data_IF_211714802262
#
_entry.id   IF_211714802262
#
_cell.length_a   1.000
_cell.length_b   1.000
_cell.length_c   1.000
_cell.angle_alpha   90.00
_cell.angle_beta   90.00
_cell.angle_gamma   90.00
#
_symmetry.space_group_name_H-M   'P 1'
#
loop_
_entity.id
_entity.type
_entity.pdbx_description
1 polymer ?
#
# COMPACT_ATOMS: atom_id res chain seq x y z
N UNK A 1 10.95 27.65 -2.66
CA UNK A 1 11.17 26.24 -3.12
C UNK A 1 10.73 25.16 -1.86
N UNK A 2 10.60 23.90 -2.94
CA UNK A 2 10.15 23.08 -2.55
C UNK A 2 11.41 21.91 -2.11
N UNK A 3 11.48 22.03 -1.04
CA UNK A 3 13.01 21.02 -0.23
C UNK A 3 12.58 19.88 -0.46
N UNK A 4 12.38 18.94 -1.28
CA UNK A 4 12.18 17.63 -0.74
C UNK A 4 13.38 16.92 -1.27
N UNK A 5 13.58 15.87 -0.65
CA UNK A 5 14.52 14.85 -0.96
C UNK A 5 14.05 13.33 -1.25
N UNK A 6 14.58 12.95 -2.01
CA UNK A 6 14.17 11.36 -2.57
C UNK A 6 14.72 10.57 -1.45
N UNK A 7 14.17 9.78 -0.73
CA UNK A 7 14.32 8.68 0.20
C UNK A 7 14.97 7.41 -0.23
N UNK A 8 14.34 6.98 -1.04
CA UNK A 8 14.18 5.49 -1.90
C UNK A 8 13.24 5.67 -3.38
N UNK A 9 13.46 4.98 -4.17
CA UNK A 9 12.10 4.29 -5.06
C UNK A 9 12.45 2.89 -5.05
N UNK A 10 10.97 2.42 -5.88
CA UNK A 10 10.79 0.94 -5.36
C UNK A 10 11.58 0.47 -4.76
N UNK A 11 11.63 0.50 -3.48
CA UNK A 11 11.92 -0.67 -2.43
C UNK A 11 10.69 -1.81 -2.63
N UNK A 12 11.24 -3.13 -2.80
CA UNK A 12 10.64 -4.87 -2.18
C UNK A 12 10.55 -4.55 -0.83
N UNK A 13 9.62 -4.51 0.14
CA UNK A 13 8.99 -4.90 1.54
C UNK A 13 8.60 -6.09 1.76
N UNK A 14 8.53 -6.47 2.61
CA UNK A 14 8.29 -7.81 3.44
C UNK A 14 7.87 -7.99 4.82
N UNK A 15 6.81 -8.49 4.86
CA UNK A 15 6.21 -8.33 6.47
C UNK A 15 6.44 -9.72 6.68
N UNK A 16 7.60 -9.86 7.82
CA UNK A 16 7.33 -11.36 8.16
C UNK A 16 6.38 -12.01 8.82
N UNK A 17 5.39 -10.69 9.39
CA UNK A 17 5.17 -11.10 11.10
C UNK A 17 3.63 -10.88 10.45
N UNK A 18 3.48 -10.55 9.34
CA UNK A 18 1.86 -10.64 8.91
C UNK A 18 1.83 -11.37 7.43
N UNK A 19 2.82 -12.18 6.95
CA UNK A 19 3.49 -12.74 5.33
C UNK A 19 2.15 -11.81 4.02
N UNK A 20 2.80 -10.89 4.31
CA UNK A 20 2.62 -10.12 2.91
C UNK A 20 3.74 -9.06 2.63
N UNK A 21 3.93 -8.83 1.04
CA UNK A 21 4.72 -8.01 0.64
C UNK A 21 4.22 -6.73 -0.13
N UNK A 22 4.97 -6.05 -0.50
CA UNK A 22 4.55 -4.99 -1.26
C UNK A 22 6.12 -4.00 -2.19
N UNK A 23 5.87 -3.42 -3.00
CA UNK A 23 7.10 -2.23 -3.43
C UNK A 23 6.41 -0.88 -4.25
N UNK A 24 6.57 -0.57 -2.97
CA UNK A 24 6.17 0.99 -3.27
C UNK A 24 7.03 1.70 -4.34
N UNK A 25 6.34 2.48 -4.79
CA UNK A 25 6.79 3.72 -5.73
C UNK A 25 8.07 4.27 -5.38
N UNK A 26 7.82 5.51 -4.32
CA UNK A 26 8.36 6.26 -4.20
C UNK A 26 8.03 6.88 -2.68
N UNK A 27 9.24 7.06 -2.03
CA UNK A 27 9.20 7.63 -0.93
C UNK A 27 10.07 8.90 -0.68
N UNK A 28 9.64 10.10 -0.02
CA UNK A 28 10.25 11.51 -0.24
C UNK A 28 10.24 12.00 0.85
N UNK A 29 10.97 13.10 1.50
CA UNK A 29 11.16 13.96 2.52
C UNK A 29 10.68 14.98 3.00
N UNK A 30 9.86 15.68 3.23
CA UNK A 30 9.31 17.15 2.58
C UNK A 30 9.84 17.73 3.84
N UNK A 31 9.92 19.05 4.41
CA UNK A 31 10.11 20.18 5.45
C UNK A 31 9.76 18.84 6.93
N UNK A 32 10.80 17.55 6.29
CA UNK A 32 10.65 16.85 7.79
C UNK A 32 9.50 16.26 7.79
N UNK A 33 8.78 16.02 7.10
CA UNK A 33 7.47 15.07 6.81
C UNK A 33 8.30 13.81 5.81
N UNK A 34 7.86 13.10 6.26
CA UNK A 34 7.67 11.49 5.20
C UNK A 34 6.48 11.48 4.14
N UNK A 35 6.77 10.89 3.08
CA UNK A 35 5.48 11.32 1.97
C UNK A 35 5.51 9.92 1.01
N UNK A 36 4.43 9.12 1.04
CA UNK A 36 4.78 7.83 0.54
C UNK A 36 4.26 8.32 -1.34
N UNK A 37 4.52 8.01 -1.95
CA UNK A 37 3.99 8.17 -3.40
C UNK A 37 3.59 7.29 -4.50
N UNK A 38 2.73 7.11 -5.08
CA UNK A 38 1.88 5.63 -5.64
C UNK A 38 1.57 6.73 -6.86
N UNK A 39 2.45 5.98 -8.82
CA UNK A 39 1.65 6.78 -9.17
C UNK A 39 0.82 5.16 -9.74
N UNK A 40 -0.22 5.82 -10.42
CA UNK A 40 -1.21 5.20 -11.29
C UNK A 40 -1.52 5.65 -12.61
N UNK A 41 -2.35 4.60 -13.78
CA UNK A 41 -2.06 4.73 -15.08
C UNK A 41 -3.70 4.89 -15.30
N UNK A 42 -4.31 4.23 -14.57
CA UNK A 42 -5.96 3.72 -14.99
C UNK A 42 -6.90 5.07 -14.71
N UNK A 43 -8.46 4.32 -14.82
CA UNK A 43 -9.17 5.78 -15.16
C UNK A 43 -9.63 6.71 -14.35
N UNK A 44 -9.27 6.40 -13.09
CA UNK A 44 -9.74 7.07 -12.15
C UNK A 44 -8.66 6.71 -10.72
N UNK A 45 -8.94 7.49 -9.80
CA UNK A 45 -8.30 6.80 -8.19
C UNK A 45 -9.48 6.23 -7.34
N UNK A 46 -9.78 5.19 -7.18
CA UNK A 46 -10.52 4.14 -6.48
C UNK A 46 -9.99 4.05 -4.96
N UNK A 47 -10.92 4.03 -4.25
CA UNK A 47 -11.35 4.12 -2.55
C UNK A 47 -10.41 3.04 -2.22
N UNK A 48 -10.06 1.59 -2.77
CA UNK A 48 -9.19 0.90 -2.33
C UNK A 48 -7.64 0.74 -2.77
N UNK A 49 -7.59 2.29 -3.15
CA UNK A 49 -6.43 2.71 -3.46
C UNK A 49 -5.48 3.05 -1.72
N UNK A 50 -6.64 3.44 -0.84
CA UNK A 50 -5.97 3.41 0.37
C UNK A 50 -5.71 2.35 1.43
N UNK A 51 -6.18 1.24 1.03
CA UNK A 51 -6.12 0.33 1.73
C UNK A 51 -4.28 -0.43 1.06
N UNK A 52 -3.86 -0.10 -0.02
CA UNK A 52 -2.60 -0.50 -0.25
C UNK A 52 -1.85 0.44 0.35
N UNK A 53 -1.91 1.80 0.19
CA UNK A 53 -0.94 2.73 0.83
C UNK A 53 -1.10 2.75 2.20
N UNK A 54 -1.97 2.16 2.90
CA UNK A 54 -2.20 2.19 4.55
C UNK A 54 -1.24 0.79 4.59
N UNK A 55 -1.24 -0.34 3.89
CA UNK A 55 -0.75 -1.56 3.58
C UNK A 55 0.78 -1.56 3.06
N UNK A 56 1.17 -0.33 2.15
CA UNK A 56 2.75 -0.07 2.07
C UNK A 56 3.18 0.58 3.73
N UNK A 57 2.32 1.76 4.12
CA UNK A 57 2.97 2.29 5.47
C UNK A 57 3.06 1.57 6.47
N UNK A 58 2.42 0.57 6.67
CA UNK A 58 2.67 -0.59 7.54
C UNK A 58 4.07 -1.31 7.20
N UNK A 59 4.36 -1.86 6.05
CA UNK A 59 6.11 -2.06 5.32
C UNK A 59 7.06 -1.73 5.63
N UNK A 60 6.78 -0.28 5.75
CA UNK A 60 7.85 1.08 6.03
C UNK A 60 8.05 0.97 7.30
N UNK A 61 6.95 1.01 8.18
CA UNK A 61 7.34 0.58 9.78
C UNK A 61 8.06 -0.02 10.21
N UNK A 62 7.72 -1.71 9.95
CA UNK A 62 8.31 -2.65 9.97
C UNK A 62 9.86 -2.56 9.80
N UNK A 63 9.99 -2.19 8.81
CA UNK A 63 11.23 -2.59 8.07
C UNK A 63 12.09 -1.19 8.12
N UNK A 64 11.99 -0.14 8.45
CA UNK A 64 12.31 1.17 8.31
C UNK A 64 12.06 1.76 9.76
N UNK A 65 10.88 1.97 10.53
CA UNK A 65 10.89 1.83 11.72
C UNK A 65 10.33 3.66 11.79
N UNK A 66 9.90 4.13 10.84
CA UNK A 66 8.41 5.07 10.92
C UNK A 66 7.21 5.03 10.20
N UNK A 67 6.69 5.95 10.67
CA UNK A 67 5.29 5.90 9.70
C UNK A 67 5.39 7.09 8.80
N UNK A 68 5.06 7.04 7.51
CA UNK A 68 4.45 8.37 7.15
C UNK A 68 3.42 9.12 7.26
N UNK A 69 3.84 10.32 7.21
CA UNK A 69 3.07 11.59 7.53
C UNK A 69 1.73 11.52 6.49
N UNK A 70 2.16 11.27 5.20
CA UNK A 70 1.26 11.68 4.41
C UNK A 70 1.20 10.23 3.03
N UNK A 71 0.20 10.43 2.49
CA UNK A 71 0.49 9.30 0.99
C UNK A 71 0.03 10.37 0.10
N UNK A 72 0.22 10.03 -1.02
CA UNK A 72 -0.09 10.60 -2.46
C UNK A 72 0.07 9.71 -3.34
N UNK A 73 -1.79 10.02 -4.11
CA UNK A 73 -1.56 9.13 -5.20
C UNK A 73 -1.61 10.24 -6.80
N UNK A 74 -1.01 9.72 -7.55
CA UNK A 74 -0.56 10.75 -8.90
C UNK A 74 -0.88 9.99 -10.03
N UNK A 75 -2.77 10.23 -10.63
CA UNK A 75 -2.75 9.71 -11.52
C UNK A 75 -2.20 10.29 -12.90
N UNK A 76 -1.63 9.65 -13.62
CA UNK A 76 -1.00 9.74 -15.07
C UNK A 76 -2.13 9.42 -15.94
N UNK A 77 -3.16 9.73 -16.71
CA UNK A 77 -3.81 10.03 -17.59
C UNK A 77 -3.03 9.15 -18.84
N UNK A 78 -3.31 8.26 -19.84
CA UNK A 78 -3.08 8.10 -20.83
C UNK A 78 -3.54 8.98 -21.81
N UNK A 79 -4.37 9.83 -21.77
CA UNK A 79 -4.66 10.80 -22.94
C UNK A 79 -3.86 12.34 -22.29
N UNK A 80 -4.44 13.30 -22.85
CA UNK A 80 -3.93 14.93 -22.41
C UNK A 80 -4.57 15.72 -21.15
N UNK A 81 -5.43 14.46 -20.43
CA UNK A 81 -6.05 15.03 -18.83
C UNK A 81 -5.53 15.21 -18.49
N UNK A 82 -5.51 16.17 -17.53
CA UNK A 82 -5.20 16.66 -15.95
C UNK A 82 -4.63 15.57 -15.45
N UNK A 83 -3.70 15.76 -15.00
CA UNK A 83 -2.69 14.88 -13.22
C UNK A 83 -3.33 15.19 -12.50
N UNK A 84 -3.98 13.87 -11.86
CA UNK A 84 -5.07 14.19 -10.91
C UNK A 84 -3.81 13.31 -9.65
N UNK A 85 -4.31 14.48 -8.30
CA UNK A 85 -3.76 13.94 -7.09
C UNK A 85 -4.24 14.17 -5.88
N UNK A 86 -4.38 12.67 -5.37
CA UNK A 86 -5.53 12.54 -3.97
C UNK A 86 -4.31 11.96 -2.89
N UNK A 87 -4.53 12.81 -1.77
CA UNK A 87 -3.43 12.92 -0.55
C UNK A 87 -4.38 12.11 0.51
N UNK A 88 -3.87 11.34 0.92
CA UNK A 88 -3.90 10.88 2.59
C UNK A 88 -3.44 11.65 3.59
N UNK A 89 -3.92 11.78 4.70
CA UNK A 89 -3.56 11.97 6.36
C UNK A 89 -2.82 10.37 6.25
N UNK A 90 -1.92 10.66 7.63
CA UNK A 90 -1.75 9.69 8.74
C UNK A 90 -2.77 9.07 9.14
N UNK A 91 -3.69 9.33 9.78
CA UNK A 91 -4.97 8.92 10.00
C UNK A 91 -6.01 8.21 9.02
N UNK A 92 -6.00 8.84 7.67
CA UNK A 92 -6.09 7.83 7.01
C UNK A 92 -5.40 6.28 6.36
N UNK A 93 -4.34 6.53 6.78
CA UNK A 93 -3.33 5.74 6.74
C UNK A 93 -3.35 4.64 7.16
N UNK A 94 -4.00 5.14 8.46
CA UNK A 94 -3.82 3.89 9.91
C UNK A 94 -4.99 3.41 9.46
N UNK A 95 -6.66 3.71 8.90
CA UNK A 95 -7.98 3.51 8.67
C UNK A 95 -7.78 2.42 7.72
N UNK A 96 -6.57 2.66 6.81
CA UNK A 96 -6.65 1.67 5.29
C UNK A 96 -5.95 0.46 5.71
N UNK A 97 -5.16 0.51 6.35
CA UNK A 97 -4.19 -0.32 7.04
C UNK A 97 -5.49 -1.57 7.60
N UNK A 98 -5.79 -0.68 8.64
CA UNK A 98 -7.00 -1.46 9.78
C UNK A 98 -7.67 -2.31 8.94
N UNK A 99 -8.30 -1.42 7.46
CA UNK A 99 -8.99 -2.42 6.68
C UNK A 99 -8.49 -3.32 5.59
N UNK A 100 -7.58 -3.53 5.42
CA UNK A 100 -6.35 -3.75 4.76
C UNK A 100 -6.24 -5.86 5.42
N UNK A 101 -5.74 -5.24 6.87
CA UNK A 101 -5.54 -6.38 7.97
C UNK A 101 -7.11 -7.14 8.26
N UNK A 102 -7.73 -6.57 8.20
CA UNK A 102 -9.20 -7.35 8.52
C UNK A 102 -9.40 -7.96 7.11
N UNK A 103 -9.43 -7.37 5.68
CA UNK A 103 -9.28 -7.90 4.79
C UNK A 103 -8.72 -9.15 4.75
N UNK A 104 -7.36 -9.15 4.86
CA UNK A 104 -6.05 -9.94 4.63
C UNK A 104 -6.44 -11.60 5.94
N UNK A 105 -7.03 -11.04 6.67
CA UNK A 105 -7.26 -12.33 7.90
C UNK A 105 -8.63 -13.06 6.79
N UNK A 106 -9.13 -11.99 6.88
CA UNK A 106 -10.69 -12.80 6.02
C UNK A 106 -10.38 -13.59 5.27
N UNK A 107 -9.13 -13.15 3.94
CA UNK A 107 -8.92 -13.86 3.35
C UNK A 107 -8.27 -15.62 3.54
N UNK A 108 -7.19 -15.12 4.84
CA UNK A 108 -6.98 -16.49 5.46
C UNK A 108 -7.85 -17.28 5.63
N UNK A 109 -8.92 -16.56 6.37
CA UNK A 109 -9.61 -17.96 7.12
C UNK A 109 -10.55 -18.33 5.95
N UNK A 110 -10.87 -17.82 4.73
CA UNK A 110 -11.61 -18.51 3.97
C UNK A 110 -10.65 -19.75 3.35
N UNK A 111 -9.82 -19.24 3.21
CA UNK A 111 -9.03 -20.14 2.47
C UNK A 111 -8.43 -21.47 3.42
N UNK A 112 -8.70 -21.46 4.83
CA UNK A 112 -8.74 -22.39 5.77
C UNK A 112 -10.31 -23.22 5.37
N UNK A 113 -11.49 -22.68 5.26
CA UNK A 113 -12.02 -22.98 5.53
C UNK A 113 -12.93 -23.58 4.26
N UNK A 114 -12.14 -23.39 2.97
CA UNK A 114 -11.94 -23.91 1.84
C UNK A 114 -11.42 -25.58 1.71
N UNK A 115 -10.10 -25.56 2.52
CA UNK A 115 -9.93 -26.85 2.80
C UNK A 115 -10.51 -28.10 2.96
N UNK A 116 -11.27 -27.75 4.25
CA UNK A 116 -13.11 -28.78 4.72
C UNK A 116 -13.59 -29.36 3.39
N UNK A 117 -13.40 -28.43 2.57
CA UNK A 117 -14.36 -28.86 1.33
C UNK A 117 -13.48 -29.18 -0.08
N UNK A 118 -12.53 -29.62 -0.20
CA UNK A 118 -11.79 -29.76 -1.37
C UNK A 118 -11.57 -31.54 -1.01
N UNK A 119 -11.68 -32.11 -1.75
CA UNK A 119 -11.35 -33.70 -1.92
C UNK A 119 -9.91 -33.78 -1.78
N UNK A 120 -9.23 -34.71 -0.83
CA UNK A 120 -7.86 -35.20 -1.33
C UNK A 120 -7.77 -35.12 -2.53
N UNK A 121 -6.37 -34.55 -2.81
CA UNK A 121 -5.20 -35.51 -4.10
C UNK A 121 -4.88 -36.89 -4.23
N UNK A 122 -5.44 -37.56 -5.14
CA UNK A 122 -4.71 -38.82 -5.26
C UNK A 122 -3.48 -38.74 -5.45
N UNK A 123 -3.28 -40.03 -4.47
CA UNK A 123 -1.60 -40.35 -4.67
C UNK A 123 -1.66 -41.22 -5.92
N UNK A 124 -0.93 -41.05 -6.78
CA UNK A 124 -0.71 -42.04 -7.78
C UNK A 124 0.66 -42.76 -7.06
#
# INVERSE_FOLDING_TARGET
MNNFEVVWTERNMVSEKLKYGGCPDLLVKKNGEYILIDFKTGKAIYPETILQMGAYDNLIYETQGFHCDKAMIVRIPKDNRKIEVKTFSSSQLKLGFKQFDLLRKAHINNFKIKTYFDKPKRKK
#
